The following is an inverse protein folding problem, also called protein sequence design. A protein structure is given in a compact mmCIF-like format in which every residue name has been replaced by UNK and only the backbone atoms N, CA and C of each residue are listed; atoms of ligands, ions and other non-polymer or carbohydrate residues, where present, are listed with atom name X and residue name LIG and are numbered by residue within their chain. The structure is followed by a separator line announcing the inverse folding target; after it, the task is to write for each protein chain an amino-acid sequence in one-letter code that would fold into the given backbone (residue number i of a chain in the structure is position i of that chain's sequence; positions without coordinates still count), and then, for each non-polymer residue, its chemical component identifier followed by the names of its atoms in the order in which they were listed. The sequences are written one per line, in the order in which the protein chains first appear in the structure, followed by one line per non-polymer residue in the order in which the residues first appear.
data_IF_367863256296
#
_entry.id   IF_367863256296
#
_cell.length_a   1.000
_cell.length_b   1.000
_cell.length_c   1.000
_cell.angle_alpha   90.00
_cell.angle_beta   90.00
_cell.angle_gamma   90.00
#
_symmetry.space_group_name_H-M   'P 1'
#
loop_
_entity.id
_entity.type
_entity.pdbx_description
1 polymer ?
#
# COMPACT_ATOMS: atom_id res chain seq x y z
N UNK A 1 4.40 -30.03 -1.32
CA UNK A 1 3.56 -28.92 -0.95
C UNK A 1 3.66 -28.23 -2.12
N UNK A 2 2.46 -27.76 -3.17
CA UNK A 2 2.61 -26.73 -3.96
C UNK A 2 2.36 -25.47 -3.34
N UNK A 3 3.71 -24.82 -4.08
CA UNK A 3 3.95 -23.02 -3.50
C UNK A 3 3.64 -22.26 -4.83
N UNK A 4 2.96 -22.13 -6.16
CA UNK A 4 2.73 -21.53 -7.16
C UNK A 4 2.60 -20.62 -6.55
N UNK A 5 1.13 -20.52 -6.23
CA UNK A 5 -0.01 -19.22 -5.73
C UNK A 5 0.67 -18.48 -5.06
N UNK A 6 1.41 -19.02 -3.96
CA UNK A 6 1.94 -17.77 -2.63
C UNK A 6 3.28 -17.42 -3.43
N UNK A 7 4.25 -18.15 -3.78
CA UNK A 7 5.14 -17.28 -5.24
C UNK A 7 4.41 -15.93 -5.59
N UNK A 8 3.34 -16.59 -6.94
CA UNK A 8 3.10 -15.52 -7.47
C UNK A 8 2.29 -14.29 -6.56
N UNK A 9 1.78 -14.55 -5.51
CA UNK A 9 1.45 -13.53 -5.10
C UNK A 9 2.42 -12.72 -4.20
N UNK A 10 3.62 -13.10 -3.72
CA UNK A 10 5.26 -12.75 -3.29
C UNK A 10 5.49 -12.21 -4.73
N UNK A 11 5.67 -12.52 -5.87
CA UNK A 11 5.83 -11.86 -7.11
C UNK A 11 5.11 -10.60 -7.34
N UNK A 12 4.18 -10.80 -7.84
CA UNK A 12 2.76 -9.53 -7.92
C UNK A 12 3.25 -7.95 -6.73
N UNK A 13 3.65 -8.70 -5.49
CA UNK A 13 3.89 -7.53 -4.41
C UNK A 13 4.94 -6.86 -4.75
N UNK A 14 6.18 -7.77 -5.17
CA UNK A 14 7.49 -6.94 -5.89
C UNK A 14 7.26 -6.24 -7.09
N UNK A 15 6.29 -7.18 -7.59
CA UNK A 15 6.31 -6.42 -8.91
C UNK A 15 5.90 -5.13 -8.86
N UNK A 16 4.64 -4.70 -8.06
CA UNK A 16 4.12 -3.33 -7.59
C UNK A 16 5.01 -2.39 -7.37
N UNK A 17 6.04 -2.66 -6.59
CA UNK A 17 6.79 -1.56 -6.35
C UNK A 17 8.14 -1.49 -6.73
N UNK A 18 8.57 -2.47 -7.98
CA UNK A 18 9.87 -2.20 -8.38
C UNK A 18 10.09 -2.43 -9.87
N UNK A 19 9.09 -3.75 -10.51
CA UNK A 19 9.22 -3.85 -12.19
C UNK A 19 8.53 -3.17 -13.02
N UNK A 20 8.65 -3.94 -14.35
CA UNK A 20 8.39 -3.36 -14.99
C UNK A 20 7.27 -4.08 -15.63
N UNK A 21 5.84 -3.52 -14.78
CA UNK A 21 4.41 -4.02 -15.02
C UNK A 21 4.15 -4.15 -16.34
N UNK A 22 2.89 -4.60 -17.02
CA UNK A 22 2.65 -3.89 -18.02
C UNK A 22 1.82 -2.75 -18.42
N UNK A 23 1.60 -1.91 -17.50
CA UNK A 23 0.96 -0.58 -17.27
C UNK A 23 2.70 0.00 -17.41
N UNK A 24 3.40 0.14 -17.69
CA UNK A 24 4.91 0.54 -17.68
C UNK A 24 4.52 1.23 -15.97
N UNK A 25 4.38 1.37 -15.55
CA UNK A 25 4.14 2.12 -13.82
C UNK A 25 4.28 1.37 -12.64
N UNK A 26 5.41 1.73 -11.81
CA UNK A 26 5.30 0.91 -10.63
C UNK A 26 5.44 2.15 -9.02
N UNK A 27 5.91 1.48 -7.87
CA UNK A 27 5.78 2.56 -7.18
C UNK A 27 7.04 3.00 -7.12
N UNK A 28 8.23 2.87 -7.36
CA UNK A 28 9.73 3.33 -7.44
C UNK A 28 9.84 4.25 -8.57
N UNK A 29 9.27 4.03 -9.74
CA UNK A 29 8.83 4.94 -11.09
C UNK A 29 8.19 6.18 -10.55
N UNK A 30 6.79 6.20 -9.46
CA UNK A 30 6.15 7.23 -9.73
C UNK A 30 6.77 8.00 -8.28
N UNK A 31 7.18 7.43 -7.34
CA UNK A 31 7.45 8.11 -6.32
C UNK A 31 9.02 8.83 -6.10
N UNK A 32 10.08 8.35 -6.95
CA UNK A 32 11.02 8.95 -7.64
C UNK A 32 10.74 10.37 -8.01
N UNK A 33 9.82 10.98 -8.60
CA UNK A 33 9.46 11.85 -9.20
C UNK A 33 8.56 13.28 -7.78
N UNK A 34 8.61 12.94 -7.13
CA UNK A 34 8.36 13.37 -5.83
C UNK A 34 9.47 13.20 -4.71
N UNK A 35 9.92 14.71 -4.55
CA UNK A 35 10.63 15.22 -3.00
C UNK A 35 10.06 15.88 -2.40
N UNK A 36 10.53 15.77 -0.54
CA UNK A 36 10.16 16.22 0.13
C UNK A 36 9.52 17.64 0.45
N UNK A 37 9.13 18.84 -0.41
CA UNK A 37 8.49 19.55 -0.56
C UNK A 37 6.83 19.19 -0.85
N UNK A 38 7.02 18.65 -2.04
CA UNK A 38 6.04 18.39 -2.98
C UNK A 38 5.25 17.35 -2.77
N UNK A 39 5.50 16.31 -2.21
CA UNK A 39 5.08 15.37 -1.38
C UNK A 39 3.87 15.23 -0.33
N UNK A 40 3.80 16.49 -0.01
CA UNK A 40 2.99 17.11 1.23
C UNK A 40 1.95 18.41 0.68
N UNK A 41 1.68 18.49 -0.55
CA UNK A 41 1.09 19.33 -1.35
C UNK A 41 0.10 18.49 -1.95
N UNK A 42 -1.93 18.87 -1.62
CA UNK A 42 -2.63 18.61 -2.30
C UNK A 42 -2.82 19.67 -3.37
N UNK A 43 -2.84 18.69 -4.99
CA UNK A 43 -3.32 19.54 -6.08
C UNK A 43 -4.68 20.79 -6.02
N UNK A 44 -5.74 19.89 -4.88
CA UNK A 44 -6.82 20.65 -4.72
C UNK A 44 -6.84 20.14 -3.95
N UNK A 45 -7.82 20.73 -2.90
CA UNK A 45 -8.24 20.96 -1.46
C UNK A 45 -8.96 19.63 -1.13
N UNK A 46 -9.56 18.56 -2.19
CA UNK A 46 -10.54 17.37 -1.87
C UNK A 46 -9.92 16.16 -2.42
N UNK A 47 -8.14 16.32 -2.89
CA UNK A 47 -7.49 15.40 -2.90
C UNK A 47 -6.66 15.01 -2.20
N UNK A 48 -6.09 13.89 -1.67
CA UNK A 48 -4.70 14.26 -1.06
C UNK A 48 -3.78 13.76 -1.47
N UNK A 49 -2.67 14.20 -0.79
CA UNK A 49 -1.67 14.62 -1.11
C UNK A 49 -0.22 13.29 -1.18
N UNK A 50 0.58 13.01 -2.13
CA UNK A 50 1.27 11.72 -1.80
C UNK A 50 1.48 11.21 -0.85
N UNK A 51 2.50 12.21 0.58
CA UNK A 51 2.85 12.09 1.78
C UNK A 51 1.28 11.42 2.45
N UNK A 52 -0.22 11.75 2.14
CA UNK A 52 -1.24 11.16 2.97
C UNK A 52 -1.20 9.63 2.28
N UNK A 53 -1.12 9.84 0.97
CA UNK A 53 -0.92 8.32 0.19
C UNK A 53 -0.07 7.26 0.63
N UNK A 54 0.84 7.59 0.54
CA UNK A 54 2.04 6.74 1.13
C UNK A 54 1.74 6.34 2.45
N UNK A 55 1.35 6.80 3.36
CA UNK A 55 0.78 6.81 4.85
C UNK A 55 -0.49 5.86 4.89
N UNK A 56 -1.14 6.00 4.01
CA UNK A 56 -2.68 5.84 4.18
C UNK A 56 -1.96 3.83 3.35
N UNK A 57 -1.02 3.86 2.60
CA UNK A 57 -0.11 2.42 1.87
C UNK A 57 -0.47 1.83 3.28
N UNK A 58 0.84 2.47 4.01
CA UNK A 58 1.90 1.93 4.99
C UNK A 58 0.43 1.74 6.16
N UNK A 59 -0.69 2.04 6.33
CA UNK A 59 -1.47 1.61 7.66
C UNK A 59 -2.11 0.26 7.11
N UNK A 60 -2.95 0.73 5.86
CA UNK A 60 -3.15 -0.98 5.62
C UNK A 60 -2.43 -2.30 5.11
N UNK A 61 -0.66 -1.63 4.86
CA UNK A 61 0.19 -3.11 4.72
C UNK A 61 0.17 -3.65 6.29
N UNK A 62 0.55 -2.24 7.23
CA UNK A 62 0.48 -3.12 8.28
C UNK A 62 -1.08 -4.10 9.24
N UNK A 63 -2.03 -3.41 8.74
CA UNK A 63 -3.02 -4.21 8.95
C UNK A 63 -2.68 -5.75 8.57
N UNK A 64 -3.20 -5.48 7.37
CA UNK A 64 -2.98 -6.56 6.18
C UNK A 64 -2.10 -7.84 7.03
N UNK A 65 -0.75 -7.08 7.31
CA UNK A 65 0.19 -7.99 8.39
C UNK A 65 -0.30 -8.72 9.11
N UNK A 66 -0.79 -7.99 10.47
CA UNK A 66 -1.68 -8.26 11.37
C UNK A 66 -2.50 -9.13 11.15
N UNK A 67 -3.16 -9.54 9.78
CA UNK A 67 -4.27 -10.26 10.10
C UNK A 67 -3.22 -11.62 9.11
N UNK A 68 -2.75 -11.29 8.32
CA UNK A 68 -1.72 -12.35 7.80
C UNK A 68 -1.36 -13.38 9.49
N UNK A 69 -0.79 -12.68 10.47
CA UNK A 69 -0.68 -13.53 11.84
C UNK A 69 -1.99 -13.79 12.64
N UNK A 70 -2.87 -13.89 12.21
CA UNK A 70 -4.16 -14.27 12.97
C UNK A 70 -4.89 -13.50 13.54
N UNK A 71 -4.35 -12.25 13.72
CA UNK A 71 -5.01 -11.27 14.56
C UNK A 71 -6.05 -10.64 13.99
N UNK A 72 -6.98 -10.08 14.93
CA UNK A 72 -8.69 -9.61 14.16
C UNK A 72 -8.25 -7.86 13.77
N UNK A 73 -8.85 -8.06 13.41
CA UNK A 73 -9.07 -6.48 12.33
C UNK A 73 -8.73 -5.61 13.63
N UNK A 74 -7.95 -4.62 12.92
CA UNK A 74 -7.52 -3.72 14.09
C UNK A 74 -7.29 -1.89 13.45
N UNK A 75 -7.34 -1.61 12.00
CA UNK A 75 -7.81 -0.89 11.72
C UNK A 75 -9.09 -0.58 10.70
N UNK A 76 -9.73 0.57 11.30
CA UNK A 76 -10.72 0.54 10.88
C UNK A 76 -11.21 2.11 9.85
N UNK A 77 -12.04 2.44 8.69
CA UNK A 77 -12.24 3.60 7.92
C UNK A 77 -12.38 4.86 8.60
N UNK A 78 -12.72 4.64 9.62
CA UNK A 78 -13.10 5.96 10.82
C UNK A 78 -11.53 6.23 11.35
N UNK A 79 -10.97 5.38 11.54
CA UNK A 79 -9.41 5.96 12.34
C UNK A 79 -8.99 6.76 11.91
N UNK A 80 -8.42 7.59 12.81
CA UNK A 80 -7.59 9.08 12.49
C UNK A 80 -6.26 8.28 11.61
N UNK A 81 -5.88 7.33 11.97
CA UNK A 81 -4.46 6.40 11.73
C UNK A 81 -4.71 6.08 9.95
N UNK A 82 -6.03 6.39 9.66
CA UNK A 82 -6.40 5.69 7.87
C UNK A 82 -6.03 6.72 7.08
N UNK A 83 -6.29 8.11 7.66
CA UNK A 83 -5.76 9.42 7.03
C UNK A 83 -4.53 10.41 7.81
N UNK A 84 -4.09 10.07 8.00
CA UNK A 84 -3.30 11.62 8.73
C UNK A 84 -2.77 12.32 7.92
N UNK A 85 -3.01 13.54 8.89
CA UNK A 85 -2.88 15.22 8.59
C UNK A 85 -1.57 15.04 7.85
N UNK A 86 -1.31 16.05 6.85
CA UNK A 86 -0.21 16.18 6.10
C UNK A 86 0.97 17.31 7.29
N UNK A 87 0.21 17.92 8.22
CA UNK A 87 1.33 18.17 9.47
C UNK A 87 1.83 17.43 10.45
N UNK A 88 0.71 16.57 10.65
CA UNK A 88 1.69 15.07 11.58
C UNK A 88 2.94 14.40 10.49
N UNK A 89 2.46 14.07 9.46
CA UNK A 89 3.27 13.54 8.43
C UNK A 89 4.72 14.21 8.16
N UNK A 90 4.40 15.69 7.82
CA UNK A 90 5.27 16.59 8.00
C UNK A 90 6.35 16.70 8.87
N UNK A 91 6.12 16.22 9.94
CA UNK A 91 6.94 15.71 11.54
C UNK A 91 7.49 14.76 11.51
N UNK A 92 6.87 13.71 10.69
CA UNK A 92 7.74 12.14 10.55
C UNK A 92 8.63 12.43 9.31
N UNK A 93 8.80 13.26 8.09
CA UNK A 93 9.75 13.37 7.63
C UNK A 93 9.20 12.26 6.10
N UNK A 94 9.62 13.21 5.21
CA UNK A 94 9.42 12.19 3.89
C UNK A 94 10.43 11.01 3.42
N UNK A 95 11.33 11.02 4.06
CA UNK A 95 12.63 10.02 3.66
C UNK A 95 12.08 8.64 5.07
N UNK A 96 11.24 9.04 6.18
CA UNK A 96 11.07 8.15 6.95
C UNK A 96 9.53 7.28 6.29
N UNK A 97 8.82 8.40 5.52
CA UNK A 97 7.89 7.69 4.80
C UNK A 97 7.84 6.80 4.16
N UNK A 98 9.37 6.96 2.86
CA UNK A 98 9.15 6.30 2.25
C UNK A 98 9.89 4.79 2.55
N UNK A 99 10.76 4.71 3.76
CA UNK A 99 11.43 3.71 4.34
C UNK A 99 10.67 3.03 5.08
N UNK A 100 9.37 3.49 5.33
CA UNK A 100 8.13 2.62 6.35
C UNK A 100 7.70 2.16 5.29
N UNK A 101 7.09 2.56 4.45
CA UNK A 101 6.42 1.75 3.07
C UNK A 101 7.04 0.78 2.40
N UNK A 102 8.45 0.52 2.25
CA UNK A 102 9.37 -0.21 1.52
C UNK A 102 9.41 -1.40 3.04
N UNK A 103 9.74 -0.89 4.29
CA UNK A 103 9.73 -1.90 5.14
C UNK A 103 8.21 -3.06 5.85
N UNK A 104 7.10 -1.92 5.26
CA UNK A 104 5.70 -2.85 5.35
C UNK A 104 5.87 -3.40 4.44
N UNK A 105 6.12 -3.67 3.42
CA UNK A 105 6.30 -4.41 2.19
C UNK A 105 7.25 -5.54 2.21
N UNK A 106 7.98 -5.34 2.79
CA UNK A 106 9.23 -6.65 3.25
C UNK A 106 8.98 -7.42 3.87
N UNK A 107 8.25 -6.56 4.96
CA UNK A 107 7.62 -7.58 6.64
C UNK A 107 6.26 -8.84 5.87
N UNK A 108 5.86 -8.18 5.08
CA UNK A 108 4.73 -9.00 4.75
C UNK A 108 5.29 -10.68 3.55
N UNK A 109 6.23 -9.62 2.86
CA UNK A 109 7.07 -10.84 2.00
C UNK A 109 7.79 -11.70 2.72
N UNK A 110 8.39 -11.26 3.75
CA UNK A 110 9.59 -12.01 4.74
C UNK A 110 8.38 -12.88 5.41
N UNK A 111 6.96 -12.18 5.57
CA UNK A 111 5.93 -13.24 6.40
C UNK A 111 5.38 -14.81 5.88
N UNK A 112 5.05 -14.62 3.94
CA UNK A 112 4.96 -15.42 3.13
C UNK A 112 6.16 -16.08 2.78
N UNK A 113 6.85 -15.46 3.17
CA UNK A 113 8.37 -16.89 2.76
C UNK A 113 8.07 -18.29 3.57
N UNK A 114 7.98 -19.29 2.85
CA UNK A 114 8.09 -20.36 4.09
C UNK A 114 7.07 -21.14 3.72
N UNK A 115 6.05 -20.37 3.38
CA UNK A 115 4.22 -20.41 3.79
C UNK A 115 4.31 -21.11 2.42
N UNK A 116 3.26 -22.64 2.12
CA UNK A 116 2.69 -22.99 1.00
C UNK A 116 1.38 -22.42 0.85
N UNK A 117 0.71 -22.82 -0.69
CA UNK A 117 -0.59 -22.66 -1.20
C UNK A 117 -1.86 -22.57 -0.10
N UNK A 118 -1.66 -24.09 0.80
CA UNK A 118 -2.43 -24.08 2.01
C UNK A 118 -2.75 -23.49 3.12
N UNK A 119 -1.96 -22.29 3.10
CA UNK A 119 -1.95 -20.51 3.26
C UNK A 119 -2.94 -20.28 2.94
N UNK A 120 -2.78 -19.94 2.13
CA UNK A 120 -3.67 -19.04 1.40
C UNK A 120 -5.17 -19.14 1.03
N UNK A 121 -5.67 -20.51 1.26
CA UNK A 121 -7.08 -21.03 1.80
C UNK A 121 -7.51 -21.14 3.32
N UNK A 122 -7.00 -20.59 4.25
CA UNK A 122 -6.72 -20.71 5.37
C UNK A 122 -7.77 -20.02 5.69
N UNK A 123 -9.11 -19.78 6.12
CA UNK A 123 -10.03 -18.31 7.03
C UNK A 123 -9.35 -17.70 7.60
N UNK A 124 -9.19 -16.52 7.47
CA UNK A 124 -8.57 -15.23 8.23
C UNK A 124 -9.55 -15.12 9.31
N UNK A 125 -9.31 -14.60 10.75
CA UNK A 125 -10.55 -14.10 11.55
C UNK A 125 -11.02 -13.00 11.02
N UNK A 126 -12.22 -12.99 10.68
CA UNK A 126 -12.97 -11.40 10.12
C UNK A 126 -14.78 -12.00 11.19
N UNK A 127 -14.80 -10.07 11.34
CA UNK A 127 -15.80 -9.79 12.42
C UNK A 127 -16.89 -10.28 12.04
N UNK A 128 -17.26 -10.08 10.22
CA UNK A 128 -18.23 -10.80 9.37
C UNK A 128 -18.02 -12.27 9.30
N UNK A 129 -19.07 -13.07 9.37
CA UNK A 129 -19.14 -14.99 9.13
C UNK A 129 -19.86 -14.93 8.08
N UNK A 130 -20.67 -13.70 7.33
CA UNK A 130 -21.66 -14.37 6.79
C UNK A 130 -20.60 -14.32 5.63
N UNK A 131 -19.68 -13.91 5.01
CA UNK A 131 -18.70 -14.09 3.91
C UNK A 131 -17.29 -14.66 4.32
N UNK A 132 -17.06 -16.02 4.79
CA UNK A 132 -15.60 -16.54 5.25
C UNK A 132 -14.94 -15.97 4.18
N UNK A 133 -13.76 -14.93 4.58
CA UNK A 133 -12.54 -14.54 3.50
C UNK A 133 -11.59 -15.56 3.96
N UNK A 134 -10.87 -16.17 3.05
CA UNK A 134 -9.10 -16.75 2.99
C UNK A 134 -8.10 -15.53 3.07
N UNK A 135 -6.80 -16.32 3.35
CA UNK A 135 -5.81 -15.44 2.90
C UNK A 135 -5.49 -15.00 1.50
N UNK A 136 -5.78 -16.10 0.55
CA UNK A 136 -6.06 -14.99 -0.80
C UNK A 136 -7.04 -13.87 -0.61
N UNK A 137 -7.61 -14.24 -0.39
CA UNK A 137 -8.82 -12.88 -0.85
C UNK A 137 -8.26 -11.42 -0.13
N UNK A 138 -7.54 -11.78 0.99
CA UNK A 138 -7.04 -11.10 2.22
C UNK A 138 -5.69 -10.27 0.67
N UNK A 139 -4.79 -11.28 0.32
CA UNK A 139 -3.51 -10.55 -0.76
C UNK A 139 -4.00 -9.87 -1.85
N UNK A 140 -4.89 -10.69 -2.19
CA UNK A 140 -5.57 -10.34 -3.89
C UNK A 140 -5.45 -8.52 -4.10
N UNK A 141 -6.61 -8.35 -2.29
CA UNK A 141 -7.31 -7.10 -1.77
C UNK A 141 -6.39 -6.13 -1.46
N UNK A 142 -5.02 -6.51 -1.32
CA UNK A 142 -3.82 -5.75 -0.83
C UNK A 142 -3.28 -5.41 -2.31
N UNK A 143 -3.03 -5.91 -3.12
CA UNK A 143 -2.15 -6.09 -4.53
C UNK A 143 -3.24 -5.41 -4.97
N UNK A 144 -4.82 -5.24 -5.35
CA UNK A 144 -5.53 -4.24 -5.93
C UNK A 144 -5.33 -2.93 -5.44
N UNK A 145 -4.89 -2.90 -3.94
CA UNK A 145 -5.81 -1.60 -3.66
C UNK A 145 -4.26 -0.59 -3.45
N UNK A 146 -2.91 -1.31 -3.79
CA UNK A 146 -1.75 -0.83 -3.84
C UNK A 146 -2.32 -0.47 -5.50
N UNK A 147 -2.15 -1.24 -7.12
CA UNK A 147 -2.71 -0.54 -8.08
C UNK A 147 -3.94 0.63 -7.69
N UNK A 148 -4.69 0.46 -7.11
CA UNK A 148 -5.60 1.37 -7.20
C UNK A 148 -5.47 2.87 -6.65
N UNK A 149 -4.16 3.11 -5.76
CA UNK A 149 -3.66 4.26 -5.53
C UNK A 149 -2.02 4.61 -6.05
N UNK A 150 -1.43 3.37 -6.44
CA UNK A 150 -0.74 3.69 -7.33
C UNK A 150 -1.20 5.09 -8.81
N UNK A 151 -2.26 4.69 -9.22
CA UNK A 151 -3.31 5.55 -10.12
C UNK A 151 -3.27 7.12 -9.58
N UNK A 152 -4.43 7.03 -8.03
CA UNK A 152 -4.01 8.32 -7.56
C UNK A 152 -2.97 8.87 -7.81
N UNK A 153 -2.33 8.23 -7.17
CA UNK A 153 -0.28 9.12 -7.29
C UNK A 153 -0.34 9.63 -8.88
N UNK A 154 -0.25 8.86 -9.49
CA UNK A 154 -0.06 9.28 -11.04
C UNK A 154 -0.74 10.76 -11.43
N UNK A 155 -2.06 10.68 -10.97
CA UNK A 155 -3.14 11.78 -11.59
C UNK A 155 -2.45 12.83 -10.33
N UNK A 156 -2.38 12.57 -9.18
CA UNK A 156 -2.24 13.66 -8.04
C UNK A 156 -0.47 14.38 -8.47
N UNK A 157 0.43 13.10 -8.94
CA UNK A 157 1.71 14.07 -9.30
C UNK A 157 1.68 14.89 -10.91
N UNK A 158 0.44 14.38 -11.75
CA UNK A 158 0.01 15.09 -12.75
C UNK A 158 -0.24 16.42 -12.84
N UNK A 159 -1.59 16.80 -11.40
CA UNK A 159 -1.88 17.58 -11.67
C UNK A 159 -0.77 18.68 -10.62
N UNK A 160 0.25 18.08 -9.73
CA UNK A 160 1.19 19.06 -9.11
C UNK A 160 1.84 19.68 -9.99
N UNK A 161 2.19 19.01 -11.40
CA UNK A 161 3.35 19.52 -12.50
C UNK A 161 2.25 20.89 -12.88
N UNK A 162 1.01 20.15 -13.58
CA UNK A 162 0.68 21.34 -13.94
C UNK A 162 0.29 22.37 -13.31
N UNK A 163 0.09 22.48 -11.99
CA UNK A 163 0.46 23.89 -11.04
C UNK A 163 2.08 24.68 -11.44
N UNK A 164 2.55 24.08 -11.08
CA UNK A 164 4.16 24.25 -11.31
C UNK A 164 4.52 24.83 -12.36
N UNK A 165 3.69 24.50 -13.92
CA UNK A 165 3.91 25.66 -14.78
C UNK A 165 3.41 26.34 -14.77
N UNK A 166 2.40 26.67 -14.41
CA UNK A 166 1.46 27.51 -14.62
C UNK A 166 2.06 28.85 -13.27
N UNK A 167 3.35 28.93 -12.86
CA UNK A 167 3.82 30.09 -12.04
C UNK A 167 5.21 30.65 -12.86
#
# INVERSE_FOLDING_TARGET
MDDILIKDHIQQLKDVETADLWIDENFEKKLSQVDGTTAFERPIPAMHSIAELVSHLIEWRREVLSRLKGNQRGLDMSDAANWRSNDELRKRGWENLMQDLHITQQNIISFLEGKDDSFLHTAYPHADTSFPHDYKYLLTGLIHHDMYHLGQMGITIKFLKIQHLDV
#
